data_IF_279825413642
#
_entry.id   IF_279825413642
#
_cell.length_a   1.000
_cell.length_b   1.000
_cell.length_c   1.000
_cell.angle_alpha   90.00
_cell.angle_beta   90.00
_cell.angle_gamma   90.00
#
_symmetry.space_group_name_H-M   'P 1'
#
loop_
_entity.id
_entity.type
_entity.pdbx_description
1 polymer ?
#
# COMPACT_ATOMS: atom_id res chain seq x y z
N UNK A 1 14.68 22.06 -29.55
CA UNK A 1 14.89 22.20 -27.88
C UNK A 1 14.13 21.21 -27.30
N UNK A 2 14.87 20.48 -26.42
CA UNK A 2 15.26 19.48 -25.56
C UNK A 2 14.08 19.26 -24.97
N UNK A 3 13.53 17.64 -24.93
CA UNK A 3 12.55 17.57 -24.39
C UNK A 3 12.33 17.75 -22.65
N UNK A 4 11.64 18.31 -22.30
CA UNK A 4 11.37 19.17 -20.66
C UNK A 4 11.85 17.43 -20.19
N UNK A 5 12.03 17.77 -18.55
CA UNK A 5 12.73 16.35 -17.89
C UNK A 5 10.82 16.63 -17.24
N UNK A 6 10.55 15.43 -17.26
CA UNK A 6 9.74 14.75 -16.87
C UNK A 6 9.32 14.63 -15.67
N UNK A 7 8.69 15.28 -14.81
CA UNK A 7 8.26 15.63 -13.47
C UNK A 7 8.27 13.79 -12.86
N UNK A 8 9.45 13.40 -12.68
CA UNK A 8 8.92 12.32 -11.83
C UNK A 8 9.10 12.82 -10.13
N UNK A 9 8.12 13.60 -9.49
CA UNK A 9 7.90 13.82 -8.36
C UNK A 9 6.81 13.87 -7.67
N UNK A 10 6.03 13.86 -8.42
CA UNK A 10 4.70 13.43 -8.01
C UNK A 10 4.09 11.84 -8.30
N UNK A 11 4.72 10.87 -7.79
CA UNK A 11 3.55 9.51 -7.83
C UNK A 11 2.60 9.93 -6.23
N UNK A 12 1.35 10.06 -6.77
CA UNK A 12 0.21 10.33 -5.93
C UNK A 12 1.03 9.36 -4.99
N UNK A 13 0.85 9.69 -3.90
CA UNK A 13 1.47 9.04 -2.60
C UNK A 13 -0.51 7.97 -2.19
N UNK A 14 -0.38 6.75 -2.33
CA UNK A 14 -1.46 5.71 -2.77
C UNK A 14 -1.83 6.19 -1.24
N UNK A 15 -3.55 6.31 -1.58
CA UNK A 15 -4.20 6.62 -0.54
C UNK A 15 -5.26 4.89 -0.27
N UNK A 16 -6.02 4.93 0.89
CA UNK A 16 -6.36 3.64 1.16
C UNK A 16 -7.34 2.78 0.36
N UNK A 17 -7.90 4.16 -0.50
CA UNK A 17 -8.84 3.04 -1.40
C UNK A 17 -7.87 2.45 -2.21
N UNK A 18 -6.49 2.76 -2.83
CA UNK A 18 -5.49 2.44 -3.54
C UNK A 18 -4.83 0.72 -2.64
N UNK A 19 -4.80 0.65 -1.68
CA UNK A 19 -4.58 -0.10 -0.35
C UNK A 19 -5.41 -1.33 -0.92
N UNK A 20 -6.81 -0.44 -0.59
CA UNK A 20 -7.99 -1.79 -0.93
C UNK A 20 -8.01 -2.30 -2.42
N UNK A 21 -7.77 -1.60 -3.19
CA UNK A 21 -7.80 -2.28 -4.33
C UNK A 21 -6.42 -3.08 -4.51
N UNK A 22 -5.01 -2.90 -4.28
CA UNK A 22 -4.18 -3.62 -4.36
C UNK A 22 -4.48 -4.86 -3.24
N UNK A 23 -5.49 -4.81 -2.25
CA UNK A 23 -5.46 -5.85 -1.56
C UNK A 23 -6.75 -6.99 -2.19
N UNK A 24 -7.97 -6.25 -2.76
CA UNK A 24 -8.93 -6.80 -3.42
C UNK A 24 -7.99 -7.66 -4.42
N UNK A 25 -7.66 -7.25 -5.34
CA UNK A 25 -6.60 -7.80 -6.43
C UNK A 25 -5.74 -8.72 -6.25
N UNK A 26 -5.16 -8.85 -5.07
CA UNK A 26 -4.36 -9.91 -4.94
C UNK A 26 -5.14 -10.55 -3.87
N UNK A 27 -5.95 -10.58 -3.12
CA UNK A 27 -6.85 -11.81 -2.11
C UNK A 27 -8.39 -12.39 -3.07
N UNK A 28 -7.56 -12.70 -4.73
CA UNK A 28 -8.30 -13.54 -5.12
C UNK A 28 -8.25 -15.04 -5.04
N UNK A 29 -7.76 -15.54 -4.42
CA UNK A 29 -7.25 -16.96 -4.23
C UNK A 29 -7.30 -17.08 -1.75
N UNK A 30 -8.06 -17.67 -1.23
CA UNK A 30 -8.03 -18.35 -0.03
C UNK A 30 -6.35 -18.38 0.33
N UNK A 31 -5.57 -17.92 0.67
CA UNK A 31 -4.06 -17.79 1.32
C UNK A 31 -3.25 -16.77 0.55
N UNK A 32 -3.83 -15.59 -0.17
CA UNK A 32 -2.68 -14.74 -0.69
C UNK A 32 -2.67 -14.01 0.02
N UNK A 33 -1.41 -13.04 0.05
CA UNK A 33 -0.84 -12.15 0.79
C UNK A 33 -0.55 -10.95 0.23
N UNK A 34 -0.79 -9.94 0.01
CA UNK A 34 -0.48 -8.65 -0.40
C UNK A 34 0.45 -7.79 0.63
N UNK A 35 1.37 -7.73 -0.20
CA UNK A 35 2.50 -6.87 0.17
C UNK A 35 2.76 -5.38 0.15
N UNK A 36 3.20 -4.65 0.59
CA UNK A 36 2.31 -2.71 0.97
C UNK A 36 3.70 -2.55 1.12
N UNK A 37 4.21 -1.55 0.46
CA UNK A 37 5.78 -0.05 1.02
C UNK A 37 4.56 0.90 1.39
N UNK A 38 4.93 0.81 3.01
CA UNK A 38 4.00 2.22 3.66
C UNK A 38 4.88 3.73 3.13
N UNK A 39 5.96 3.34 2.63
CA UNK A 39 6.35 4.34 1.97
C UNK A 39 5.88 5.18 0.85
N UNK A 40 5.49 4.23 -0.29
CA UNK A 40 4.55 4.75 -1.21
C UNK A 40 3.46 5.10 -0.88
N UNK A 41 2.86 5.16 -0.12
CA UNK A 41 1.31 5.71 1.09
C UNK A 41 1.27 7.04 1.22
N UNK A 42 0.67 7.92 1.57
CA UNK A 42 0.69 9.03 1.74
C UNK A 42 0.33 9.20 3.40
N UNK A 43 0.01 8.14 4.09
CA UNK A 43 -0.69 7.50 5.54
C UNK A 43 0.75 6.72 6.03
N UNK A 44 1.11 7.04 7.35
CA UNK A 44 1.98 6.67 8.41
C UNK A 44 1.81 4.72 8.44
N UNK A 45 2.76 4.28 8.45
CA UNK A 45 2.27 2.95 8.79
C UNK A 45 1.44 2.16 9.66
N UNK A 46 1.11 3.15 10.75
CA UNK A 46 0.01 3.11 11.99
C UNK A 46 -1.35 2.67 11.53
N UNK A 47 -1.61 4.12 10.45
CA UNK A 47 -2.74 4.33 9.85
C UNK A 47 -2.86 3.14 8.70
N UNK A 48 -2.46 2.59 8.10
CA UNK A 48 -2.25 1.62 7.19
C UNK A 48 -2.61 0.09 8.12
N UNK A 49 -2.33 0.05 9.17
CA UNK A 49 -2.18 -1.50 10.16
C UNK A 49 -3.52 -0.93 10.27
N UNK A 50 -4.07 -0.06 10.99
CA UNK A 50 -5.19 0.23 11.72
C UNK A 50 -6.53 0.14 10.54
N UNK A 51 -6.03 1.13 9.54
CA UNK A 51 -7.45 0.49 8.53
C UNK A 51 -7.27 -0.92 8.02
N UNK A 52 -6.29 -1.43 7.24
CA UNK A 52 -6.41 -2.90 7.34
C UNK A 52 -6.84 -3.85 8.12
N UNK A 53 -6.60 -3.57 9.24
CA UNK A 53 -7.29 -4.17 10.29
C UNK A 53 -8.84 -3.93 10.97
N UNK A 54 -9.58 -2.61 10.47
CA UNK A 54 -10.94 -2.11 10.37
C UNK A 54 -11.22 -2.94 9.22
N UNK A 55 -10.36 -3.19 7.91
CA UNK A 55 -11.00 -4.04 6.77
C UNK A 55 -11.32 -5.26 7.01
N UNK A 56 -10.50 -6.22 8.30
CA UNK A 56 -10.54 -7.03 8.24
C UNK A 56 -9.31 -8.23 7.99
N UNK A 57 -8.74 -6.87 7.63
CA UNK A 57 -7.09 -7.85 7.06
C UNK A 57 -6.16 -7.97 8.03
N UNK A 58 -5.11 -8.87 7.97
CA UNK A 58 -4.19 -9.04 9.29
C UNK A 58 -3.15 -8.61 8.59
N UNK A 59 -2.55 -7.78 9.32
CA UNK A 59 -1.85 -6.64 8.76
C UNK A 59 -0.05 -7.19 9.48
N UNK A 60 0.56 -7.92 9.43
CA UNK A 60 2.26 -8.56 9.88
C UNK A 60 2.60 -7.12 9.28
N UNK A 61 3.71 -6.70 10.37
CA UNK A 61 4.78 -5.66 10.00
C UNK A 61 5.83 -6.64 8.98
N UNK A 62 6.50 -6.64 8.21
CA UNK A 62 7.69 -7.19 7.55
C UNK A 62 8.93 -6.34 8.12
N UNK A 63 8.72 -5.23 7.69
CA UNK A 63 9.66 -4.12 7.93
C UNK A 63 9.37 -2.54 8.28
N UNK A 64 10.50 -1.85 8.84
CA UNK A 64 10.03 -0.25 9.28
C UNK A 64 8.80 -0.21 8.25
N UNK A 65 9.04 -0.27 6.78
CA UNK A 65 8.63 0.36 6.17
C UNK A 65 7.70 -0.61 5.23
N UNK A 66 7.49 -1.79 5.20
CA UNK A 66 6.93 -2.82 4.73
C UNK A 66 5.73 -3.34 5.85
N UNK A 67 4.75 -3.72 4.59
CA UNK A 67 3.52 -4.27 6.07
C UNK A 67 3.08 -5.44 4.95
N UNK A 68 2.88 -6.54 5.79
CA UNK A 68 2.12 -7.51 4.72
C UNK A 68 0.82 -7.58 5.08
N UNK A 69 -0.34 -8.35 4.01
CA UNK A 69 -1.48 -8.29 4.51
C UNK A 69 -2.49 -9.73 4.07
N UNK A 70 -2.83 -10.20 5.31
CA UNK A 70 -3.53 -11.52 4.98
C UNK A 70 -4.51 -11.74 5.97
#
# INVERSE_FOLDING_TARGET
MGLSPKHYANRPKLDLEDLNQVLDANFNEPGDTATIDADKYALSTEELIAAGTEAGYTVEKLSENMLKFS
#
